data_IF_864918228897
#
_entry.id   IF_864918228897
#
_cell.length_a   1.000
_cell.length_b   1.000
_cell.length_c   1.000
_cell.angle_alpha   90.00
_cell.angle_beta   90.00
_cell.angle_gamma   90.00
#
_symmetry.space_group_name_H-M   'P 1'
#
loop_
_entity.id
_entity.type
_entity.pdbx_description
1 polymer ?
#
# COMPACT_ATOMS: atom_id res chain seq x y z
N UNK A 1 6.17 62.35 -42.56
CA UNK A 1 6.57 63.17 -41.50
C UNK A 1 4.90 63.53 -41.10
N UNK A 2 5.37 64.42 -39.40
CA UNK A 2 4.89 64.17 -38.28
C UNK A 2 5.11 62.84 -37.52
N UNK A 3 5.13 62.71 -36.33
CA UNK A 3 5.54 63.79 -35.00
C UNK A 3 4.13 63.19 -34.24
N UNK A 4 4.58 62.27 -32.65
CA UNK A 4 4.76 62.37 -32.07
C UNK A 4 3.81 63.66 -31.20
N UNK A 5 3.24 63.56 -29.86
CA UNK A 5 3.88 62.68 -28.81
C UNK A 5 2.32 62.30 -28.35
N UNK A 6 1.95 61.87 -26.78
CA UNK A 6 2.68 62.00 -25.95
C UNK A 6 1.87 61.25 -24.44
N UNK A 7 2.43 60.72 -22.96
CA UNK A 7 1.15 60.19 -22.41
C UNK A 7 1.65 60.97 -20.65
N UNK A 8 0.53 60.50 -20.08
CA UNK A 8 0.30 60.68 -18.31
C UNK A 8 -0.82 59.33 -17.76
N UNK A 9 -0.26 58.57 -16.89
CA UNK A 9 0.18 59.22 -15.34
C UNK A 9 -1.54 59.12 -14.85
N UNK A 10 -1.99 58.88 -13.96
CA UNK A 10 -1.85 57.57 -12.93
C UNK A 10 -2.89 56.97 -11.70
N UNK A 11 -2.80 55.89 -11.38
CA UNK A 11 -3.23 55.66 -10.07
C UNK A 11 -3.58 54.09 -9.62
N UNK A 12 -2.47 53.61 -8.84
CA UNK A 12 -2.21 53.43 -7.65
C UNK A 12 -3.37 52.55 -6.98
N UNK A 13 -2.49 51.51 -5.76
CA UNK A 13 -3.47 50.47 -5.40
C UNK A 13 -3.93 49.32 -5.91
N UNK A 14 -3.84 48.07 -5.44
CA UNK A 14 -3.53 47.68 -4.26
C UNK A 14 -2.56 46.73 -4.51
N UNK A 15 -1.89 45.87 -3.21
CA UNK A 15 -1.16 44.56 -3.11
C UNK A 15 -1.52 43.40 -1.89
N UNK A 16 -1.49 42.42 -3.20
CA UNK A 16 -0.67 41.36 -1.77
C UNK A 16 -1.24 39.76 -2.95
N UNK A 17 -0.41 38.98 -2.66
CA UNK A 17 -0.01 37.52 -3.79
C UNK A 17 -1.35 36.91 -3.49
N UNK A 18 -1.51 35.86 -4.83
CA UNK A 18 -2.42 35.00 -4.94
C UNK A 18 -2.04 33.79 -4.37
N UNK A 19 -2.51 33.52 -2.83
CA UNK A 19 -2.06 32.55 -2.12
C UNK A 19 -2.04 31.24 -2.78
N UNK A 20 -1.06 29.94 -2.69
CA UNK A 20 -1.27 29.44 -3.27
C UNK A 20 -1.90 28.45 -2.27
N UNK A 21 -3.44 28.16 -2.22
CA UNK A 21 -4.10 27.79 -1.04
C UNK A 21 -3.70 25.99 -2.05
N UNK A 22 -2.69 25.38 -1.57
CA UNK A 22 -2.43 23.70 -1.49
C UNK A 22 -3.29 23.53 -0.65
N UNK A 23 -4.54 22.72 -0.69
CA UNK A 23 -5.12 22.38 -0.42
C UNK A 23 -4.78 20.66 0.17
N UNK A 24 -4.23 20.62 1.31
CA UNK A 24 -3.95 19.26 1.88
C UNK A 24 -4.82 18.31 2.16
N UNK A 25 -4.37 17.23 0.60
CA UNK A 25 -4.88 15.94 0.09
C UNK A 25 -4.77 15.18 1.49
N UNK A 26 -5.53 15.30 2.43
CA UNK A 26 -5.63 15.04 3.95
C UNK A 26 -6.40 13.56 3.86
N UNK A 27 -4.98 12.47 3.95
CA UNK A 27 -5.31 11.19 2.79
C UNK A 27 -6.20 10.67 3.68
N UNK A 28 -6.69 9.65 2.91
CA UNK A 28 -7.58 8.67 3.47
C UNK A 28 -7.04 7.45 4.47
N UNK A 29 -7.04 7.75 5.53
CA UNK A 29 -6.40 7.03 6.63
C UNK A 29 -7.89 6.23 7.19
N UNK A 30 -8.24 5.64 5.96
CA UNK A 30 -9.16 4.49 6.46
C UNK A 30 -9.24 4.50 8.06
N UNK A 31 -10.13 4.04 8.74
CA UNK A 31 -10.06 3.89 10.25
C UNK A 31 -10.11 2.87 10.26
N UNK A 32 -8.87 2.38 10.35
CA UNK A 32 -8.78 0.61 10.71
C UNK A 32 -9.80 -0.09 11.78
N UNK A 33 -10.42 -1.39 11.15
CA UNK A 33 -11.17 -1.55 12.45
C UNK A 33 -10.40 -2.04 13.90
N UNK A 34 -11.24 -1.69 14.89
CA UNK A 34 -9.91 -2.25 15.99
C UNK A 34 -9.69 -3.28 16.35
N UNK A 35 -10.59 -4.42 15.30
CA UNK A 35 -10.41 -5.59 15.68
C UNK A 35 -9.34 -6.66 14.87
N UNK A 36 -8.95 -5.49 13.42
CA UNK A 36 -7.73 -5.17 12.62
C UNK A 36 -6.63 -5.00 13.30
N UNK A 37 -6.21 -4.13 14.36
CA UNK A 37 -5.47 -3.68 15.18
C UNK A 37 -5.02 -4.42 16.58
N UNK A 38 -6.44 -4.90 16.68
CA UNK A 38 -6.08 -5.99 17.88
C UNK A 38 -5.18 -7.42 17.59
N UNK A 39 -5.78 -7.97 16.20
CA UNK A 39 -5.11 -8.65 15.67
C UNK A 39 -3.44 -8.91 14.66
N UNK A 40 -3.08 -7.04 14.63
CA UNK A 40 -1.85 -7.02 14.37
C UNK A 40 -1.24 -6.99 15.87
N UNK A 41 -1.47 -6.20 16.81
CA UNK A 41 -0.87 -6.20 17.97
C UNK A 41 -0.64 -8.04 18.54
N UNK A 42 -1.13 -8.49 18.08
CA UNK A 42 -1.63 -10.06 18.53
C UNK A 42 -0.39 -10.67 17.56
N UNK A 43 -0.23 -10.25 16.89
CA UNK A 43 0.85 -10.77 15.75
C UNK A 43 1.88 -10.34 16.22
N UNK A 44 2.38 -9.43 16.49
CA UNK A 44 3.10 -8.84 16.59
C UNK A 44 4.04 -8.86 18.07
N UNK A 45 2.96 -9.35 18.88
CA UNK A 45 3.39 -9.77 20.49
C UNK A 45 3.54 -11.30 20.38
N UNK A 46 3.52 -12.64 19.13
CA UNK A 46 4.21 -14.02 19.37
C UNK A 46 5.53 -13.96 18.97
N UNK A 47 6.08 -14.38 19.66
CA UNK A 47 7.46 -15.13 19.53
C UNK A 47 8.11 -15.91 18.61
N UNK A 48 7.29 -16.00 17.82
CA UNK A 48 7.88 -16.75 16.01
C UNK A 48 7.73 -15.52 14.96
N UNK A 49 6.86 -14.45 15.41
CA UNK A 49 6.80 -12.93 14.36
C UNK A 49 7.75 -12.29 14.19
N UNK A 50 8.72 -12.22 13.28
CA UNK A 50 9.34 -11.80 12.52
C UNK A 50 9.05 -10.53 12.36
N UNK A 51 7.80 -10.03 11.56
CA UNK A 51 7.23 -8.75 11.02
C UNK A 51 5.70 -9.47 10.79
N UNK A 52 5.09 -8.55 10.58
CA UNK A 52 4.32 -8.17 9.41
C UNK A 52 4.20 -7.17 8.64
N UNK A 53 3.07 -7.29 7.51
CA UNK A 53 2.96 -6.02 6.45
C UNK A 53 1.60 -6.45 6.10
N UNK A 54 0.98 -5.16 5.75
CA UNK A 54 0.10 -4.87 5.33
C UNK A 54 -0.24 -3.91 3.92
N UNK A 55 -0.71 -5.51 2.40
CA UNK A 55 -1.04 -4.57 1.49
C UNK A 55 -2.21 -3.91 0.80
N UNK A 56 -1.89 -2.97 0.02
CA UNK A 56 -3.59 -2.88 -0.48
C UNK A 56 -3.69 -3.64 -1.94
N UNK A 57 -5.09 -4.11 -2.37
CA UNK A 57 -4.87 -4.71 -3.51
C UNK A 57 -5.02 -4.14 -4.65
N UNK A 58 -4.81 -2.74 -4.67
CA UNK A 58 -4.37 -2.25 -5.94
C UNK A 58 -2.83 -2.09 -6.63
N UNK A 59 -2.63 -1.81 -7.92
CA UNK A 59 -1.63 -2.13 -8.67
C UNK A 59 -1.49 -0.18 -9.05
N UNK A 60 -0.06 -0.12 -8.57
CA UNK A 60 1.49 -0.71 -7.87
C UNK A 60 0.78 -0.39 -6.43
N UNK A 61 1.00 -1.86 -6.02
CA UNK A 61 0.89 -2.34 -4.56
C UNK A 61 1.56 -1.29 -3.28
N UNK A 62 0.48 -0.94 -2.50
CA UNK A 62 0.93 0.16 -1.27
C UNK A 62 1.26 -0.65 -0.25
N UNK A 63 2.50 -0.11 0.71
CA UNK A 63 2.58 -0.71 1.93
C UNK A 63 1.15 0.56 2.84
N UNK A 64 0.28 -0.24 3.44
CA UNK A 64 -0.55 0.61 4.91
C UNK A 64 -0.20 0.34 5.79
N UNK A 65 0.90 -0.89 6.69
CA UNK A 65 1.30 -0.77 7.87
C UNK A 65 2.31 -2.18 7.51
N UNK A 66 3.44 -1.87 8.29
CA UNK A 66 4.46 -2.61 9.00
C UNK A 66 5.01 -2.80 9.86
N UNK A 67 5.29 -3.94 10.32
CA UNK A 67 6.13 -3.97 11.69
C UNK A 67 7.58 -5.12 11.75
N UNK A 68 8.29 -4.85 11.86
CA UNK A 68 9.36 -5.26 11.80
C UNK A 68 10.92 -5.40 11.09
N UNK A 69 12.01 -5.50 11.54
CA UNK A 69 13.14 -4.71 10.70
C UNK A 69 13.16 -5.38 9.44
N UNK A 70 13.19 -6.12 9.06
CA UNK A 70 12.76 -7.06 7.84
C UNK A 70 12.00 -6.30 6.57
N UNK A 71 11.04 -5.54 6.76
CA UNK A 71 10.17 -4.86 6.01
C UNK A 71 10.55 -3.11 6.19
N UNK A 72 11.39 -2.86 7.04
CA UNK A 72 12.19 -1.27 6.34
C UNK A 72 12.60 -1.07 5.34
N UNK A 73 12.28 0.29 5.30
CA UNK A 73 12.35 1.11 3.73
C UNK A 73 12.46 -0.12 2.47
N UNK A 74 13.52 -0.07 1.90
CA UNK A 74 13.31 -0.75 0.21
C UNK A 74 13.46 -1.99 0.01
N UNK A 75 13.76 -2.80 1.54
CA UNK A 75 13.29 -4.25 1.63
C UNK A 75 11.88 -4.32 1.80
N UNK A 76 11.03 -3.48 2.58
CA UNK A 76 9.52 -3.66 2.68
C UNK A 76 8.97 -3.33 1.09
N UNK A 77 9.47 -2.74 0.41
CA UNK A 77 8.80 -2.42 -0.41
C UNK A 77 9.05 -3.29 -1.78
N UNK A 78 10.56 -4.33 -1.61
CA UNK A 78 10.55 -5.15 -2.99
C UNK A 78 9.50 -6.99 -2.28
N UNK A 79 9.73 -6.70 -1.02
CA UNK A 79 8.48 -8.18 -0.09
C UNK A 79 7.25 -7.65 -0.80
N UNK A 80 6.92 -6.33 -0.89
CA UNK A 80 5.94 -5.94 -1.18
C UNK A 80 5.30 -6.08 -2.68
N UNK A 81 5.97 -5.85 -3.87
CA UNK A 81 5.78 -6.31 -5.03
C UNK A 81 6.04 -7.47 -5.29
N UNK A 82 6.47 -8.10 -3.97
CA UNK A 82 6.78 -9.92 -4.79
C UNK A 82 5.91 -10.26 -4.29
N UNK A 83 5.35 -10.12 -3.07
CA UNK A 83 3.60 -10.52 -2.59
C UNK A 83 2.79 -10.68 -3.07
N UNK A 84 2.43 -9.39 -3.47
CA UNK A 84 1.25 -8.93 -4.54
C UNK A 84 1.85 -9.64 -5.98
N UNK A 85 2.63 -10.02 -6.48
CA UNK A 85 2.95 -10.69 -7.97
C UNK A 85 2.68 -12.27 -7.43
N UNK A 86 2.95 -12.63 -6.51
CA UNK A 86 3.02 -14.06 -5.98
C UNK A 86 1.33 -14.13 -6.03
N UNK A 87 0.88 -13.67 -5.28
CA UNK A 87 -0.96 -13.67 -4.79
C UNK A 87 -2.32 -13.24 -6.19
N UNK A 88 -1.00 -12.48 -7.34
CA UNK A 88 -1.66 -12.37 -8.28
C UNK A 88 -1.25 -13.17 -9.83
N UNK A 89 -0.41 -13.81 -9.68
CA UNK A 89 0.18 -15.43 -10.53
C UNK A 89 -0.58 -16.13 -9.76
N UNK A 90 -0.57 -16.58 -8.70
CA UNK A 90 -2.00 -17.94 -8.11
C UNK A 90 -3.35 -17.91 -8.71
N UNK A 91 -3.86 -16.06 -8.27
CA UNK A 91 -5.55 -16.21 -8.60
C UNK A 91 -5.47 -16.43 -10.31
N UNK A 92 -4.50 -15.71 -11.31
CA UNK A 92 -4.63 -16.44 -12.86
C UNK A 92 -3.93 -17.85 -13.19
N UNK A 93 -3.40 -18.32 -12.33
CA UNK A 93 -2.63 -20.09 -12.10
C UNK A 93 -4.56 -20.82 -11.80
N UNK A 94 -5.24 -20.38 -10.65
CA UNK A 94 -6.43 -20.79 -10.31
C UNK A 94 -8.03 -20.69 -11.35
N UNK A 95 -7.80 -19.43 -12.19
CA UNK A 95 -8.84 -19.29 -13.23
C UNK A 95 -8.30 -19.81 -14.30
N UNK A 96 -7.34 -20.27 -14.77
CA UNK A 96 -6.55 -21.32 -16.15
C UNK A 96 -7.50 -22.79 -15.36
N UNK A 97 -6.73 -23.15 -14.41
CA UNK A 97 -7.91 -24.25 -13.97
C UNK A 97 -9.02 -24.55 -14.12
N UNK A 98 -9.89 -23.44 -13.31
CA UNK A 98 -11.56 -23.38 -13.55
C UNK A 98 -11.86 -23.18 -14.28
N UNK A 99 -11.24 -23.24 -15.64
CA UNK A 99 -12.30 -23.40 -17.10
C UNK A 99 -13.27 -22.15 -17.24
N UNK A 100 -13.17 -21.15 -16.23
CA UNK A 100 -14.15 -20.46 -16.54
C UNK A 100 -15.82 -20.89 -16.11
N UNK A 101 -16.02 -22.08 -15.17
CA UNK A 101 -17.10 -22.49 -14.53
C UNK A 101 -17.66 -21.87 -13.62
N UNK A 102 -19.00 -21.87 -12.86
CA UNK A 102 -19.53 -20.51 -12.04
C UNK A 102 -18.88 -20.54 -10.77
N UNK A 103 -18.18 -21.74 -10.57
CA UNK A 103 -17.58 -22.02 -8.90
C UNK A 103 -16.31 -21.71 -9.39
N UNK A 104 -16.05 -20.66 -9.95
CA UNK A 104 -14.58 -20.10 -9.74
C UNK A 104 -13.59 -19.95 -8.40
N UNK A 105 -12.48 -21.33 -8.18
CA UNK A 105 -11.68 -21.44 -7.05
C UNK A 105 -11.11 -20.21 -6.78
N UNK A 106 -11.01 -19.57 -5.18
CA UNK A 106 -10.02 -18.51 -4.81
C UNK A 106 -9.22 -18.62 -3.87
N UNK A 107 -8.07 -17.69 -4.03
CA UNK A 107 -6.87 -17.59 -2.95
C UNK A 107 -7.16 -17.32 -1.92
N UNK A 108 -7.53 -18.01 -0.96
CA UNK A 108 -8.27 -17.76 0.61
C UNK A 108 -6.76 -17.55 1.12
N UNK A 109 -5.82 -18.41 1.19
CA UNK A 109 -4.34 -18.17 2.02
C UNK A 109 -3.03 -18.76 1.21
N UNK A 110 -2.25 -18.18 1.30
CA UNK A 110 -0.77 -19.15 0.85
C UNK A 110 0.49 -19.21 1.92
N UNK A 111 0.88 -20.13 2.04
CA UNK A 111 1.89 -20.38 2.98
C UNK A 111 3.54 -20.75 2.09
N UNK A 112 4.29 -19.98 2.42
CA UNK A 112 6.08 -20.06 1.60
C UNK A 112 6.70 -20.31 2.49
N UNK A 113 7.47 -21.55 3.34
CA UNK A 113 8.42 -21.70 3.83
C UNK A 113 9.73 -21.85 3.38
N UNK A 114 10.39 -21.14 3.75
CA UNK A 114 12.15 -21.61 3.44
C UNK A 114 12.85 -21.73 4.09
N UNK A 115 14.25 -21.98 4.19
CA UNK A 115 15.13 -22.52 4.65
C UNK A 115 15.54 -21.36 5.93
N UNK A 116 14.95 -19.77 5.88
CA UNK A 116 15.72 -18.53 6.56
C UNK A 116 14.20 -18.27 7.23
N UNK A 117 13.11 -18.03 6.30
CA UNK A 117 11.98 -17.08 7.10
C UNK A 117 10.46 -18.45 6.40
N UNK A 118 9.44 -18.17 7.05
CA UNK A 118 8.29 -18.55 6.35
C UNK A 118 7.43 -17.15 6.57
N UNK A 119 6.46 -17.08 5.30
CA UNK A 119 5.43 -16.10 5.04
C UNK A 119 4.37 -16.94 4.82
N UNK A 120 3.64 -16.03 5.79
CA UNK A 120 2.09 -16.57 5.34
C UNK A 120 1.40 -15.31 5.11
N UNK A 121 0.25 -15.59 3.81
CA UNK A 121 -0.37 -14.17 3.14
C UNK A 121 -1.52 -15.03 3.22
N UNK A 122 -2.70 -13.75 3.67
CA UNK A 122 -3.98 -14.15 3.82
C UNK A 122 -4.49 -12.74 2.53
N UNK A 123 -5.16 -12.98 1.63
CA UNK A 123 -5.55 -11.83 1.04
C UNK A 123 -6.77 -11.89 1.92
N UNK A 124 -7.77 -10.66 1.84
CA UNK A 124 -8.60 -9.95 2.37
C UNK A 124 -9.12 -9.36 1.16
N UNK A 125 -10.70 -8.91 0.86
CA UNK A 125 -11.31 -7.99 -0.05
C UNK A 125 -10.82 -6.63 -0.11
N UNK A 126 -10.33 -6.04 0.99
CA UNK A 126 -9.91 -4.85 1.38
C UNK A 126 -8.13 -4.76 1.79
N UNK A 127 -7.31 -5.94 1.90
CA UNK A 127 -6.35 -5.73 1.81
C UNK A 127 -5.40 -7.18 1.60
N UNK A 128 -3.79 -6.73 1.73
CA UNK A 128 -3.25 -8.25 1.78
C UNK A 128 -2.40 -8.37 3.08
N UNK A 129 -2.78 -9.37 3.74
CA UNK A 129 -2.28 -9.43 5.16
C UNK A 129 -0.56 -10.66 4.55
N UNK A 130 0.32 -9.97 5.12
CA UNK A 130 1.78 -11.10 5.08
C UNK A 130 2.18 -10.93 6.33
N UNK A 131 2.81 -11.95 7.20
CA UNK A 131 3.08 -12.37 8.29
C UNK A 131 4.35 -13.27 7.76
N UNK A 132 5.83 -12.88 8.46
CA UNK A 132 6.91 -13.14 8.55
C UNK A 132 6.96 -14.01 9.89
N UNK A 133 7.18 -14.97 9.70
CA UNK A 133 7.66 -16.28 10.52
C UNK A 133 9.23 -16.65 10.70
N UNK A 134 10.02 -17.29 12.19
CA UNK A 134 11.07 -17.59 11.68
C UNK A 134 10.70 -19.19 11.65
N UNK A 135 11.03 -19.88 10.55
CA UNK A 135 10.73 -21.61 10.09
C UNK A 135 11.93 -22.42 11.46
N UNK A 136 12.65 -22.14 12.15
CA UNK A 136 13.03 -22.64 13.46
C UNK A 136 12.10 -22.58 14.45
N UNK A 137 11.14 -22.25 14.73
CA UNK A 137 9.89 -22.67 15.60
C UNK A 137 8.70 -23.32 14.88
#
# INVERSE_FOLDING_TARGET
>A
MMATQTVPTRTAFVSQPNGIESSPSSSAASSMSPELEQTLALLSSHRSVLGYMLLSRGHPTSIIRHSGVVFDGEQGRKYAGVISRIVETAQVGLEEISGGDSDADEVRFLRLRTKRHEIMISPDDRYLLAVLHDPAT
#
